data_IF_917574846600
#
_entry.id   IF_917574846600
#
_cell.length_a   1.000
_cell.length_b   1.000
_cell.length_c   1.000
_cell.angle_alpha   90.00
_cell.angle_beta   90.00
_cell.angle_gamma   90.00
#
_symmetry.space_group_name_H-M   'P 1'
#
loop_
_entity.id
_entity.type
_entity.pdbx_description
1 polymer ?
#
# COMPACT_ATOMS: atom_id res chain seq x y z
N UNK A 1 -30.80 -13.88 8.65
CA UNK A 1 -30.98 -12.58 8.46
C UNK A 1 -30.30 -12.00 7.02
N UNK A 2 -30.13 -12.05 6.02
CA UNK A 2 -28.94 -11.67 5.04
C UNK A 2 -29.31 -10.40 4.97
N UNK A 3 -28.22 -9.23 5.84
CA UNK A 3 -28.17 -7.91 5.63
C UNK A 3 -27.67 -7.71 3.75
N UNK A 4 -28.48 -7.27 2.78
CA UNK A 4 -27.81 -6.53 1.54
C UNK A 4 -27.14 -5.78 2.25
N UNK A 5 -25.73 -6.02 1.68
CA UNK A 5 -24.12 -5.34 1.92
C UNK A 5 -24.57 -4.19 0.97
N UNK A 6 -24.74 -3.06 1.34
CA UNK A 6 -25.22 -1.71 0.36
C UNK A 6 -24.09 -1.33 -0.53
N UNK A 7 -24.53 -1.23 -1.71
CA UNK A 7 -23.93 -0.96 -3.18
C UNK A 7 -22.33 -0.06 -3.00
N UNK A 8 -21.52 -0.33 -2.20
CA UNK A 8 -20.25 0.38 -1.64
C UNK A 8 -19.60 0.83 -3.14
N UNK A 9 -19.10 1.96 -3.58
CA UNK A 9 -18.48 2.10 -4.81
C UNK A 9 -16.93 0.65 -4.55
N UNK A 10 -16.78 0.56 -5.80
CA UNK A 10 -15.17 -0.60 -5.79
C UNK A 10 -14.15 0.25 -5.17
N UNK A 11 -13.47 -0.14 -3.83
CA UNK A 11 -12.86 0.79 -3.56
C UNK A 11 -11.34 0.51 -4.17
N UNK A 12 -10.63 1.46 -4.92
CA UNK A 12 -9.32 0.53 -5.19
C UNK A 12 -8.17 0.83 -4.46
N UNK A 13 -7.28 -0.32 -4.39
CA UNK A 13 -6.06 -0.50 -3.61
C UNK A 13 -4.60 -0.38 -4.65
N UNK A 14 -4.76 -0.56 -5.03
CA UNK A 14 -3.88 -0.11 -6.24
C UNK A 14 -3.81 -0.38 -7.67
N UNK A 15 -3.01 0.58 -8.05
CA UNK A 15 -3.02 0.95 -9.78
C UNK A 15 -1.64 1.53 -10.47
N UNK A 16 -0.95 1.10 -11.66
CA UNK A 16 -0.05 0.92 -11.95
C UNK A 16 -0.43 1.03 -13.42
N UNK A 17 0.36 2.08 -14.58
CA UNK A 17 -0.03 2.02 -15.66
C UNK A 17 1.99 2.56 -15.96
N UNK A 18 2.18 2.09 -17.45
CA UNK A 18 3.14 2.38 -18.29
C UNK A 18 3.14 1.44 -19.91
N UNK A 19 4.18 1.18 -20.40
CA UNK A 19 4.26 1.23 -21.38
C UNK A 19 3.60 -0.46 -21.91
N UNK A 20 3.50 -1.37 -20.75
CA UNK A 20 2.78 -2.60 -21.18
C UNK A 20 1.30 -2.87 -20.48
N UNK A 21 0.69 -1.49 -20.59
CA UNK A 21 -0.62 -1.38 -20.16
C UNK A 21 -0.96 -0.80 -18.87
N UNK A 22 -1.80 -1.21 -17.79
CA UNK A 22 -2.52 -0.60 -16.77
C UNK A 22 -2.82 -1.97 -16.28
N UNK A 23 -2.78 -1.89 -14.92
CA UNK A 23 -3.38 -2.60 -13.87
C UNK A 23 -4.24 -1.80 -12.61
N UNK A 24 -4.77 -2.54 -12.28
CA UNK A 24 -6.54 -1.98 -10.95
C UNK A 24 -6.30 -3.16 -10.23
N UNK A 25 -6.25 -2.78 -8.58
CA UNK A 25 -6.56 -3.90 -8.11
C UNK A 25 -7.62 -2.96 -7.08
N UNK A 26 -8.45 -3.92 -6.14
CA UNK A 26 -9.91 -3.79 -5.52
C UNK A 26 -9.71 -4.12 -4.07
N UNK A 27 -10.11 -3.30 -2.92
CA UNK A 27 -9.91 -3.99 -1.75
C UNK A 27 -10.91 -5.56 -1.64
N UNK A 28 -11.73 -5.96 -2.51
CA UNK A 28 -12.99 -7.21 -2.69
C UNK A 28 -13.36 -7.14 -4.22
N UNK A 29 -13.69 -8.23 -4.46
CA UNK A 29 -13.75 -8.54 -5.97
C UNK A 29 -15.17 -7.80 -6.23
N UNK A 30 -14.56 -7.52 -7.98
CA UNK A 30 -15.45 -6.67 -8.41
C UNK A 30 -15.89 -7.15 -9.92
N UNK A 31 -16.69 -7.60 -9.77
CA UNK A 31 -16.96 -9.01 -10.91
C UNK A 31 -17.16 -8.20 -12.06
N UNK A 32 -18.05 -7.19 -11.87
CA UNK A 32 -19.21 -6.57 -13.13
C UNK A 32 -17.74 -5.13 -13.29
N UNK A 33 -16.62 -4.90 -13.47
CA UNK A 33 -15.59 -3.99 -13.16
C UNK A 33 -15.69 -3.39 -15.07
N UNK A 34 -15.45 -4.72 -15.68
CA UNK A 34 -15.73 -4.23 -17.33
C UNK A 34 -16.87 -3.04 -17.58
N UNK A 35 -17.80 -3.07 -16.86
CA UNK A 35 -18.88 -1.97 -17.13
C UNK A 35 -18.76 -0.90 -16.50
N UNK A 36 -17.78 -0.70 -15.88
CA UNK A 36 -17.22 0.79 -15.18
C UNK A 36 -16.43 1.52 -16.10
N UNK A 37 -16.51 2.92 -15.40
CA UNK A 37 -15.86 3.83 -17.02
C UNK A 37 -14.48 4.07 -15.72
N UNK A 38 -13.18 4.04 -16.98
CA UNK A 38 -12.25 4.23 -15.78
C UNK A 38 -11.52 5.63 -16.55
N UNK A 39 -11.67 6.07 -16.25
CA UNK A 39 -10.88 7.87 -16.77
C UNK A 39 -9.58 7.81 -16.60
N UNK A 40 -8.43 7.68 -17.30
CA UNK A 40 -7.14 8.32 -16.67
C UNK A 40 -7.19 9.82 -17.62
N UNK A 41 -6.46 10.63 -16.50
CA UNK A 41 -6.52 12.36 -16.67
C UNK A 41 -5.19 12.99 -16.28
N UNK A 42 -4.95 13.76 -17.30
CA UNK A 42 -3.31 14.20 -17.15
C UNK A 42 -3.73 15.86 -16.42
N UNK A 43 -3.40 17.02 -16.65
CA UNK A 43 -3.83 18.20 -16.33
C UNK A 43 -3.91 18.88 -17.40
N UNK A 44 -4.28 18.38 -18.93
CA UNK A 44 -4.57 18.69 -19.94
C UNK A 44 -5.14 18.20 -20.86
N UNK A 45 -5.09 16.91 -20.74
CA UNK A 45 -5.76 15.70 -21.85
C UNK A 45 -6.66 14.38 -20.73
N UNK A 46 -7.96 13.83 -21.05
CA UNK A 46 -8.18 12.89 -20.44
C UNK A 46 -8.46 12.02 -21.48
N UNK A 47 -8.68 10.66 -21.06
CA UNK A 47 -8.93 9.17 -21.93
C UNK A 47 -9.43 8.36 -21.09
N UNK A 48 -10.41 7.56 -21.37
CA UNK A 48 -10.71 6.64 -21.20
C UNK A 48 -10.18 5.24 -21.42
N UNK A 49 -9.71 4.36 -20.44
CA UNK A 49 -9.29 3.35 -20.20
C UNK A 49 -10.29 1.90 -20.27
N UNK A 50 -10.01 0.86 -21.57
CA UNK A 50 -10.98 0.23 -22.29
C UNK A 50 -10.12 -1.50 -22.02
N UNK A 51 -11.19 -2.71 -22.58
CA UNK A 51 -10.51 -3.31 -22.82
C UNK A 51 -9.92 -4.38 -20.99
N UNK A 52 -10.43 -3.88 -20.11
CA UNK A 52 -9.78 -5.11 -19.03
C UNK A 52 -10.39 -6.53 -19.48
N UNK A 53 -9.30 -6.98 -18.80
CA UNK A 53 -9.56 -8.41 -18.54
C UNK A 53 -9.18 -8.64 -17.26
N UNK A 54 -9.89 -9.80 -16.29
CA UNK A 54 -9.53 -10.34 -14.86
C UNK A 54 -7.85 -10.82 -15.24
N UNK A 55 -6.93 -10.05 -14.19
CA UNK A 55 -5.51 -10.55 -14.30
C UNK A 55 -5.96 -11.98 -13.25
N UNK A 56 -6.93 -12.25 -12.23
CA UNK A 56 -6.77 -13.31 -11.00
C UNK A 56 -8.49 -13.75 -11.53
N UNK A 57 -8.36 -15.32 -10.90
CA UNK A 57 -9.87 -15.83 -10.99
C UNK A 57 -10.59 -15.21 -9.68
N UNK A 58 -10.16 -14.29 -8.77
CA UNK A 58 -11.16 -13.46 -7.68
C UNK A 58 -12.07 -12.35 -8.15
N UNK A 59 -11.28 -12.13 -9.39
CA UNK A 59 -12.17 -10.81 -9.84
C UNK A 59 -11.74 -9.49 -8.94
N UNK A 60 -10.45 -9.61 -8.65
CA UNK A 60 -10.17 -8.74 -7.14
C UNK A 60 -8.66 -7.66 -8.38
N UNK A 61 -8.44 -8.15 -9.09
CA UNK A 61 -7.41 -7.54 -9.81
C UNK A 61 -7.59 -7.53 -11.53
N UNK A 62 -7.70 -6.24 -12.28
CA UNK A 62 -8.15 -6.16 -13.89
C UNK A 62 -6.39 -5.17 -14.59
N UNK A 63 -6.33 -5.97 -15.54
CA UNK A 63 -5.82 -5.40 -16.56
C UNK A 63 -5.90 -5.00 -18.10
N UNK A 64 -5.13 -4.11 -18.48
CA UNK A 64 -5.63 -3.78 -19.63
C UNK A 64 -4.06 -3.52 -20.50
N UNK A 65 -3.93 -4.01 -21.51
CA UNK A 65 -2.76 -4.14 -22.14
C UNK A 65 -2.32 -3.43 -23.53
N UNK A 66 -2.61 -1.76 -23.55
CA UNK A 66 -3.01 -0.88 -24.35
C UNK A 66 -2.38 -0.26 -23.56
N UNK A 67 -0.74 0.18 -24.50
CA UNK A 67 0.65 0.63 -24.16
C UNK A 67 0.22 2.10 -23.67
N UNK A 68 0.44 2.86 -22.69
CA UNK A 68 0.35 4.27 -22.14
C UNK A 68 1.72 5.07 -22.39
N UNK A 69 1.55 6.31 -23.03
CA UNK A 69 2.84 6.93 -23.32
C UNK A 69 3.06 7.68 -22.20
N UNK A 70 3.62 7.54 -21.44
CA UNK A 70 3.96 8.73 -19.99
C UNK A 70 5.09 9.60 -20.25
N UNK A 71 5.00 10.83 -19.38
CA UNK A 71 5.40 12.17 -19.31
C UNK A 71 5.79 12.54 -18.12
N UNK A 72 6.45 12.67 -17.88
CA UNK A 72 7.29 12.93 -16.04
C UNK A 72 6.91 13.76 -15.80
N UNK A 73 7.07 14.93 -16.67
CA UNK A 73 6.30 16.45 -16.34
C UNK A 73 4.94 16.62 -16.36
N UNK A 74 4.26 15.42 -16.68
CA UNK A 74 2.79 15.39 -16.55
C UNK A 74 2.20 14.96 -15.52
N UNK A 75 1.34 15.60 -14.52
CA UNK A 75 0.43 15.08 -13.44
C UNK A 75 -0.83 14.18 -13.47
N UNK A 76 -0.64 12.77 -13.26
CA UNK A 76 -1.72 11.77 -13.37
C UNK A 76 -2.70 11.67 -12.34
N UNK A 77 -3.77 11.82 -12.65
CA UNK A 77 -5.32 11.21 -11.51
C UNK A 77 -6.11 10.40 -12.36
N UNK A 78 -6.34 9.23 -11.87
CA UNK A 78 -7.47 7.69 -11.99
C UNK A 78 -8.79 8.38 -11.37
N UNK A 79 -9.36 8.46 -12.37
CA UNK A 79 -11.62 8.72 -12.06
C UNK A 79 -11.47 7.01 -12.40
N UNK A 80 -12.20 6.87 -10.86
CA UNK A 80 -13.33 5.34 -11.18
C UNK A 80 -14.12 5.59 -10.53
N UNK A 81 -15.59 6.27 -11.20
CA UNK A 81 -17.04 6.12 -10.37
C UNK A 81 -16.70 7.50 -9.69
N UNK A 82 -17.08 7.74 -8.58
CA UNK A 82 -16.75 8.82 -7.24
C UNK A 82 -15.29 9.07 -7.15
N UNK A 83 -14.50 7.89 -7.81
CA UNK A 83 -13.11 8.60 -6.67
C UNK A 83 -12.09 9.27 -7.90
N UNK A 84 -11.52 9.83 -7.21
CA UNK A 84 -10.77 10.85 -7.97
C UNK A 84 -9.14 10.60 -7.05
N UNK A 85 -8.31 9.67 -7.98
CA UNK A 85 -7.10 9.06 -7.25
C UNK A 85 -5.60 9.63 -7.83
N UNK A 86 -5.01 10.65 -7.31
CA UNK A 86 -3.31 11.37 -7.57
C UNK A 86 -2.83 9.74 -7.36
N UNK A 87 -1.93 10.20 -9.18
CA UNK A 87 -0.76 8.98 -9.29
C UNK A 87 0.21 9.81 -8.72
N UNK A 88 1.23 8.66 -8.24
CA UNK A 88 2.88 8.58 -8.12
C UNK A 88 3.60 8.39 -9.26
N UNK A 89 5.13 9.11 -9.71
CA UNK A 89 5.78 8.29 -10.55
C UNK A 89 6.08 7.00 -10.59
N UNK A 90 6.77 6.26 -11.03
CA UNK A 90 7.09 4.49 -10.78
C UNK A 90 8.41 5.27 -10.48
N UNK A 91 9.41 4.64 -9.18
CA UNK A 91 10.09 4.45 -8.57
C UNK A 91 11.67 4.48 -9.88
N UNK A 92 11.01 3.54 -10.40
CA UNK A 92 11.79 2.84 -11.71
C UNK A 92 10.87 2.44 -12.57
N UNK A 93 11.33 2.91 -14.01
CA UNK A 93 11.00 2.88 -15.08
C UNK A 93 9.97 4.50 -15.59
N UNK A 94 9.50 4.10 -16.81
CA UNK A 94 8.57 5.19 -17.17
C UNK A 94 6.74 4.71 -17.29
N UNK A 95 6.36 5.55 -16.04
CA UNK A 95 4.76 4.72 -15.25
C UNK A 95 4.74 5.87 -14.23
N UNK A 96 3.41 5.52 -13.70
CA UNK A 96 2.59 5.85 -12.55
C UNK A 96 1.81 4.89 -11.89
N UNK A 97 1.51 5.06 -10.61
CA UNK A 97 1.42 4.01 -9.54
C UNK A 97 0.62 4.98 -8.25
N UNK A 98 -0.70 4.19 -8.02
CA UNK A 98 -1.02 4.77 -6.79
C UNK A 98 -1.10 3.05 -6.10
N UNK A 99 -1.05 3.26 -4.76
CA UNK A 99 -1.28 1.97 -3.73
C UNK A 99 -1.75 2.31 -2.76
N UNK A 100 -2.74 2.19 -1.56
CA UNK A 100 -2.79 1.72 -0.71
C UNK A 100 -2.11 1.36 0.07
N UNK A 101 -1.11 1.08 0.94
CA UNK A 101 -0.26 0.76 2.41
C UNK A 101 -1.03 -0.59 2.93
N UNK A 102 -0.46 -1.99 3.12
CA UNK A 102 -1.48 -2.20 4.26
C UNK A 102 -1.56 -1.77 5.38
N UNK A 103 -2.38 -1.14 6.12
CA UNK A 103 -2.47 -0.81 7.40
C UNK A 103 -1.72 0.62 6.99
N UNK A 104 -1.87 1.65 6.00
CA UNK A 104 -1.81 2.59 6.31
C UNK A 104 -2.22 3.65 7.17
N UNK A 105 -1.24 4.84 8.23
CA UNK A 105 -0.84 5.12 9.33
C UNK A 105 -2.23 6.10 9.21
N UNK A 106 -2.83 6.39 7.75
CA UNK A 106 -3.68 7.41 8.00
C UNK A 106 -5.14 7.31 8.73
N UNK A 107 -5.01 5.89 9.45
CA UNK A 107 -6.07 6.35 10.49
C UNK A 107 -5.46 5.73 11.87
N UNK A 108 -4.24 6.39 12.32
CA UNK A 108 -4.22 6.59 13.68
C UNK A 108 -4.35 7.49 14.28
N UNK A 109 -4.82 8.07 15.30
CA UNK A 109 -5.40 9.16 16.02
C UNK A 109 -3.80 9.57 16.33
N UNK A 110 -3.95 11.08 16.94
CA UNK A 110 -2.82 11.72 17.54
C UNK A 110 -2.46 10.79 18.63
N UNK A 111 -3.34 10.84 19.71
CA UNK A 111 -3.42 10.60 20.73
C UNK A 111 -2.70 8.40 20.70
N UNK A 112 -3.13 8.32 19.89
CA UNK A 112 -2.52 6.44 19.81
C UNK A 112 -1.33 6.71 19.08
N UNK A 113 -1.13 7.54 18.13
CA UNK A 113 0.75 7.88 17.72
C UNK A 113 1.84 8.19 19.20
N UNK A 114 1.10 9.22 19.82
CA UNK A 114 1.87 9.81 21.05
C UNK A 114 1.41 8.45 21.96
N UNK A 115 0.94 7.69 22.02
CA UNK A 115 1.15 6.48 23.12
C UNK A 115 2.14 4.95 22.46
N UNK A 116 2.52 4.95 20.81
CA UNK A 116 3.02 4.15 20.40
C UNK A 116 4.55 4.41 20.39
N UNK A 117 4.49 5.88 20.02
CA UNK A 117 6.20 6.44 20.36
C UNK A 117 6.30 6.14 22.24
N UNK A 118 5.75 6.45 22.95
CA UNK A 118 5.85 6.44 24.42
C UNK A 118 6.36 4.83 24.31
N UNK A 119 5.39 4.09 23.85
CA UNK A 119 5.74 2.45 23.81
C UNK A 119 6.95 1.90 23.45
N UNK A 120 7.45 2.81 22.30
CA UNK A 120 8.61 2.58 21.30
C UNK A 120 10.16 2.97 22.16
N UNK A 121 9.73 4.61 23.50
CA UNK A 121 10.88 4.43 23.84
C UNK A 121 10.92 3.30 25.08
N UNK A 122 10.23 3.34 25.90
CA UNK A 122 10.20 2.12 26.90
C UNK A 122 10.52 0.87 26.35
N UNK A 123 10.75 0.26 25.26
CA UNK A 123 11.32 -0.43 24.37
C UNK A 123 12.74 -0.59 24.40
N UNK A 124 13.30 0.93 24.58
CA UNK A 124 14.46 1.02 24.16
C UNK A 124 15.03 1.11 25.40
N UNK A 125 14.24 1.65 26.62
CA UNK A 125 15.11 1.61 27.96
C UNK A 125 15.47 0.34 28.64
N UNK A 126 14.53 -0.45 27.78
CA UNK A 126 14.29 -1.98 28.47
C UNK A 126 15.79 -2.70 27.59
N UNK A 127 15.93 -2.57 26.40
CA UNK A 127 17.08 -3.19 25.65
C UNK A 127 18.50 -2.69 26.25
N UNK A 128 18.65 -1.37 26.87
CA UNK A 128 19.84 -1.15 27.72
C UNK A 128 20.23 -2.16 29.15
N UNK A 129 18.97 -2.89 29.44
CA UNK A 129 18.80 -3.44 30.42
C UNK A 129 19.34 -4.74 29.49
N UNK A 130 18.53 -5.44 28.69
CA UNK A 130 18.69 -6.79 28.02
C UNK A 130 18.31 -6.24 26.92
N UNK A 131 19.24 -6.40 26.32
CA UNK A 131 19.73 -6.37 24.99
C UNK A 131 19.69 -7.65 24.06
N UNK A 132 19.46 -8.96 24.73
CA UNK A 132 18.82 -9.89 24.15
C UNK A 132 17.23 -10.63 24.00
N UNK A 133 16.83 -9.78 24.51
CA UNK A 133 14.99 -9.43 25.15
C UNK A 133 14.40 -9.90 23.14
N UNK A 134 14.36 -11.20 23.02
CA UNK A 134 13.50 -11.21 21.91
C UNK A 134 12.36 -10.43 21.91
N UNK A 135 11.75 -10.34 22.91
CA UNK A 135 9.88 -9.80 22.77
C UNK A 135 10.24 -8.30 22.39
N UNK A 136 11.27 -7.43 23.58
CA UNK A 136 11.54 -6.27 23.16
C UNK A 136 12.10 -5.64 21.83
N UNK A 137 13.07 -6.67 21.08
CA UNK A 137 13.31 -6.40 19.91
C UNK A 137 12.41 -6.32 18.45
N UNK A 138 11.97 -7.63 18.77
CA UNK A 138 10.33 -7.69 18.13
C UNK A 138 9.54 -6.46 18.37
N UNK A 139 9.26 -5.97 19.76
CA UNK A 139 8.47 -5.11 19.65
C UNK A 139 8.76 -3.78 19.14
N UNK A 140 9.83 -3.63 19.28
CA UNK A 140 10.49 -1.97 19.26
C UNK A 140 10.27 -2.11 17.20
N UNK A 141 10.52 -2.79 16.87
CA UNK A 141 10.79 -3.28 15.36
C UNK A 141 9.04 -2.97 14.98
N UNK A 142 8.32 -3.68 15.49
CA UNK A 142 6.88 -3.59 14.72
C UNK A 142 6.17 -2.14 15.09
N UNK A 143 6.88 -1.83 16.48
CA UNK A 143 6.33 -0.19 16.53
C UNK A 143 6.79 0.86 15.85
N UNK A 144 8.39 0.42 15.80
CA UNK A 144 8.82 1.58 14.47
C UNK A 144 8.46 1.41 13.29
N UNK A 145 7.44 0.55 12.63
CA UNK A 145 6.95 0.35 11.33
C UNK A 145 5.75 0.93 11.48
N UNK A 146 5.01 0.59 12.58
CA UNK A 146 3.84 1.00 12.94
C UNK A 146 3.69 2.77 12.80
N UNK A 147 4.66 2.95 13.64
CA UNK A 147 4.97 5.08 13.39
C UNK A 147 5.25 5.68 12.62
N UNK A 148 6.10 4.92 11.91
CA UNK A 148 6.60 5.49 10.24
C UNK A 148 7.74 4.42 10.10
N UNK A 149 7.07 3.59 8.59
CA UNK A 149 7.77 2.64 8.47
C UNK A 149 8.76 2.98 7.35
N UNK A 150 8.71 4.25 6.73
CA UNK A 150 9.74 4.60 5.56
C UNK A 150 11.17 5.71 6.76
N UNK A 151 10.58 5.97 7.74
CA UNK A 151 11.33 6.55 8.29
C UNK A 151 12.91 5.60 9.52
N UNK A 152 12.10 4.69 9.94
CA UNK A 152 12.29 4.01 10.77
C UNK A 152 12.67 2.39 10.07
N UNK A 153 12.66 2.01 8.26
CA UNK A 153 13.31 1.67 7.65
C UNK A 153 14.29 0.76 8.31
N UNK A 154 15.57 0.93 8.58
CA UNK A 154 16.92 0.77 8.32
C UNK A 154 17.20 0.46 9.67
N UNK A 155 16.75 0.89 10.82
CA UNK A 155 16.81 0.83 12.34
C UNK A 155 15.54 -0.29 12.87
N UNK A 156 14.37 -0.54 12.07
CA UNK A 156 13.98 -1.74 12.26
C UNK A 156 14.60 -2.89 11.73
N UNK A 157 15.11 -2.92 10.48
CA UNK A 157 15.76 -4.38 10.21
C UNK A 157 17.07 -4.73 11.28
N UNK A 158 17.58 -3.27 11.91
CA UNK A 158 18.97 -4.05 12.39
C UNK A 158 18.29 -4.84 13.48
N UNK A 159 17.17 -4.20 14.39
CA UNK A 159 16.72 -5.06 14.94
C UNK A 159 15.98 -6.52 14.80
N UNK A 160 15.55 -6.24 13.91
CA UNK A 160 15.13 -7.87 13.40
C UNK A 160 16.51 -8.64 12.70
N UNK A 161 17.29 -8.72 12.55
CA UNK A 161 18.65 -8.79 12.67
C UNK A 161 19.48 -9.25 13.71
N UNK A 162 19.52 -8.74 14.84
CA UNK A 162 19.90 -9.28 16.11
C UNK A 162 18.80 -9.69 16.29
N UNK A 163 17.34 -9.74 16.26
CA UNK A 163 16.43 -10.91 16.53
C UNK A 163 17.00 -12.23 16.56
N UNK A 164 17.13 -11.92 14.58
CA UNK A 164 17.47 -13.64 13.97
C UNK A 164 18.85 -14.27 15.15
N UNK A 165 19.59 -13.61 15.68
CA UNK A 165 20.71 -13.65 16.32
C UNK A 165 20.41 -14.96 17.58
N UNK A 166 19.46 -14.15 18.47
CA UNK A 166 18.95 -13.88 19.74
C UNK A 166 17.59 -15.26 19.54
N UNK A 167 16.56 -15.27 18.69
CA UNK A 167 15.66 -16.15 18.20
C UNK A 167 15.85 -17.33 16.67
N UNK A 168 16.84 -17.97 17.27
CA UNK A 168 17.66 -18.33 15.61
C UNK A 168 16.74 -19.74 15.09
N UNK A 169 15.89 -19.98 15.76
CA UNK A 169 14.94 -20.87 15.47
C UNK A 169 13.52 -20.69 15.06
N UNK A 170 13.77 -18.96 14.89
CA UNK A 170 12.73 -18.23 14.00
C UNK A 170 13.00 -17.82 12.83
N UNK A 171 14.18 -17.83 11.91
CA UNK A 171 15.19 -17.72 11.40
C UNK A 171 14.27 -17.00 9.65
N UNK A 172 13.38 -18.40 9.52
CA UNK A 172 11.92 -17.95 8.75
C UNK A 172 10.67 -17.56 8.76
N UNK A 173 10.61 -17.12 9.49
CA UNK A 173 9.33 -16.28 9.82
C UNK A 173 9.21 -15.36 9.99
#
# INVERSE_FOLDING_TARGET
GGGAQADQAPKVVAFRMGVTGAVIAFKKPCPDFEQLMVELSTNEDSWQLQSWQPADSRRTTWKNQTPIDYQKDRSYSLKLSEQEIKLLPLPTGDGAFYFVPPHAASSCSKELLDELQTQLQSCFDLLEYEPDSKWTLLTSALLMRAIDATANHERSLEHLVELEKVDALRKGY
#
